data_IF_564704330052
#
_entry.id   IF_564704330052
#
_cell.length_a   1.000
_cell.length_b   1.000
_cell.length_c   1.000
_cell.angle_alpha   90.00
_cell.angle_beta   90.00
_cell.angle_gamma   90.00
#
_symmetry.space_group_name_H-M   'P 1'
#
loop_
_entity.id
_entity.type
_entity.pdbx_description
1 polymer ?
#
# COMPACT_ATOMS: atom_id res chain seq x y z
N UNK A 1 -2.29 -4.25 16.30
CA UNK A 1 -0.76 -5.23 16.94
C UNK A 1 -0.36 -5.48 16.05
N UNK A 2 0.16 -5.70 14.36
CA UNK A 2 0.70 -5.91 13.74
C UNK A 2 1.73 -4.89 13.50
N UNK A 3 0.69 -3.66 13.33
CA UNK A 3 1.47 -2.39 13.13
C UNK A 3 2.46 -1.88 14.29
N UNK A 4 1.74 -2.32 15.25
CA UNK A 4 2.89 -2.40 16.92
C UNK A 4 4.28 -2.59 17.11
N UNK A 5 4.13 -3.73 16.08
CA UNK A 5 5.03 -4.71 16.55
C UNK A 5 6.12 -4.42 15.17
N UNK A 6 5.63 -3.99 14.10
CA UNK A 6 5.93 -4.08 12.68
C UNK A 6 6.95 -2.42 12.43
N UNK A 7 6.46 -1.56 13.35
CA UNK A 7 7.14 -0.31 13.81
C UNK A 7 8.43 -0.25 14.14
N UNK A 8 8.91 -0.93 15.14
CA UNK A 8 10.42 -1.11 15.06
C UNK A 8 11.37 -1.95 14.35
N UNK A 9 10.61 -3.00 13.62
CA UNK A 9 11.06 -3.89 12.71
C UNK A 9 11.22 -3.33 11.42
N UNK A 10 10.83 -2.46 11.46
CA UNK A 10 10.75 -1.07 9.84
C UNK A 10 11.55 -0.52 9.94
N UNK A 11 12.19 0.52 11.29
CA UNK A 11 13.33 1.05 11.33
C UNK A 11 14.01 0.51 11.59
N UNK A 12 14.37 -1.13 12.13
CA UNK A 12 15.37 -2.05 12.02
C UNK A 12 16.07 -2.43 10.64
N UNK A 13 14.95 -3.02 9.89
CA UNK A 13 15.24 -3.33 8.44
C UNK A 13 15.31 -2.62 6.96
N UNK A 14 14.31 -1.33 7.17
CA UNK A 14 14.44 -0.32 5.96
C UNK A 14 15.40 0.58 6.06
N UNK A 15 15.78 1.02 6.96
CA UNK A 15 16.19 2.09 7.33
C UNK A 15 17.84 1.34 6.97
N UNK A 16 18.47 0.18 7.13
CA UNK A 16 19.95 -0.58 6.85
C UNK A 16 19.57 -0.69 5.88
N UNK A 17 18.22 -1.26 5.03
CA UNK A 17 18.31 -1.93 3.61
C UNK A 17 18.78 -0.62 2.64
N UNK A 18 17.68 0.43 2.88
CA UNK A 18 17.87 1.80 2.07
C UNK A 18 19.23 2.25 2.12
N UNK A 19 19.95 2.22 3.33
CA UNK A 19 21.40 2.76 3.29
C UNK A 19 22.40 2.38 2.52
N UNK A 20 21.94 0.62 2.72
CA UNK A 20 22.46 -0.39 1.82
C UNK A 20 22.90 -0.01 0.50
N UNK A 21 22.00 0.70 -0.12
CA UNK A 21 21.75 1.48 -1.84
C UNK A 21 22.56 2.48 -1.92
N UNK A 22 23.48 3.48 -1.29
CA UNK A 22 24.07 4.48 -1.15
C UNK A 22 22.96 5.70 -1.63
N UNK A 23 21.82 5.72 -1.91
CA UNK A 23 20.73 6.63 -2.06
C UNK A 23 20.23 7.48 -0.18
N UNK A 24 20.73 9.15 -0.48
CA UNK A 24 20.07 9.83 0.18
C UNK A 24 18.70 9.66 0.05
N UNK A 25 17.74 9.00 1.16
CA UNK A 25 16.47 8.73 0.82
C UNK A 25 15.56 9.54 1.28
N UNK A 26 15.25 10.58 0.08
CA UNK A 26 13.88 11.57 -0.16
C UNK A 26 12.73 10.71 -0.09
N UNK A 27 11.91 11.31 1.39
CA UNK A 27 10.52 10.62 1.40
C UNK A 27 9.91 10.18 0.57
N UNK A 28 9.85 10.83 -1.08
CA UNK A 28 9.05 10.30 -2.01
C UNK A 28 9.93 8.73 -2.28
N UNK A 29 10.77 8.75 -2.28
CA UNK A 29 11.49 7.39 -2.72
C UNK A 29 10.85 6.30 -2.21
N UNK A 30 10.50 6.30 -0.59
CA UNK A 30 10.56 5.38 0.20
C UNK A 30 8.67 4.79 -0.14
N UNK A 31 7.77 6.10 -0.65
CA UNK A 31 6.50 5.94 -0.66
C UNK A 31 6.58 5.32 -2.16
N UNK A 32 7.40 5.37 -2.85
CA UNK A 32 7.24 4.88 -4.05
C UNK A 32 7.61 3.02 -4.03
N UNK A 33 8.70 2.51 -3.06
CA UNK A 33 8.76 1.47 -2.89
C UNK A 33 7.79 0.77 -2.33
N UNK A 34 6.57 1.60 -0.67
CA UNK A 34 5.60 0.82 -0.94
C UNK A 34 4.52 0.71 -1.89
N UNK A 35 3.92 1.67 -2.49
CA UNK A 35 3.29 1.67 -3.60
C UNK A 35 3.84 0.17 -4.47
N UNK A 36 4.90 0.06 -4.72
CA UNK A 36 5.29 -1.11 -5.44
C UNK A 36 4.79 -2.28 -4.91
N UNK A 37 4.84 -2.66 -3.35
CA UNK A 37 4.88 -3.62 -2.34
C UNK A 37 3.23 -3.75 -2.78
N UNK A 38 3.21 -2.65 -1.64
CA UNK A 38 1.07 -2.93 -2.38
C UNK A 38 0.42 -3.42 -3.30
N UNK A 39 1.19 -3.12 -4.91
CA UNK A 39 0.66 -3.45 -5.76
C UNK A 39 0.52 -5.12 -6.07
N UNK A 40 2.39 -5.71 -5.45
CA UNK A 40 2.22 -6.97 -5.21
C UNK A 40 1.81 -7.93 -4.22
N UNK A 41 1.42 -7.28 -2.96
CA UNK A 41 0.47 -7.93 -2.11
C UNK A 41 -1.12 -8.01 -2.58
N UNK A 42 -1.72 -7.33 -3.06
CA UNK A 42 -2.91 -7.47 -3.66
C UNK A 42 -2.97 -8.65 -5.09
N UNK A 43 -1.81 -8.56 -6.27
CA UNK A 43 -1.61 -9.50 -6.81
C UNK A 43 -1.46 -10.65 -5.88
N UNK A 44 -0.69 -10.74 -5.19
CA UNK A 44 -0.96 -12.13 -4.19
C UNK A 44 -1.87 -12.61 -3.55
N UNK A 45 -2.78 -11.39 -3.35
CA UNK A 45 -4.32 -11.59 -2.77
C UNK A 45 -5.04 -12.81 -3.92
N UNK A 46 -5.14 -11.93 -5.15
CA UNK A 46 -6.44 -12.37 -6.18
C UNK A 46 -5.63 -13.70 -6.53
N UNK A 47 -4.17 -14.01 -6.46
CA UNK A 47 -3.92 -15.49 -6.65
C UNK A 47 -4.11 -16.13 -5.54
N UNK A 48 -4.15 -15.99 -4.56
CA UNK A 48 -4.52 -16.63 -2.87
C UNK A 48 -6.15 -16.70 -2.66
N UNK A 49 -6.82 -16.00 -3.48
CA UNK A 49 -8.20 -16.40 -3.63
C UNK A 49 -9.03 -17.07 -4.29
N UNK A 50 -8.41 -17.38 -5.80
CA UNK A 50 -8.61 -18.51 -6.70
C UNK A 50 -7.99 -19.47 -6.41
N UNK A 51 -7.13 -19.96 -5.70
CA UNK A 51 -6.27 -21.20 -4.87
C UNK A 51 -7.18 -21.34 -4.17
N UNK A 52 -8.00 -20.61 -2.96
CA UNK A 52 -8.68 -20.84 -1.45
C UNK A 52 -10.26 -21.07 -2.34
N UNK A 53 -11.05 -20.88 -3.81
CA UNK A 53 -12.07 -21.44 -4.34
C UNK A 53 -12.11 -22.58 -5.12
N UNK A 54 -10.70 -22.59 -5.25
CA UNK A 54 -10.75 -24.17 -5.88
C UNK A 54 -10.30 -25.21 -4.81
N UNK A 55 -9.78 -24.80 -3.75
CA UNK A 55 -9.41 -25.96 -2.45
C UNK A 55 -10.86 -25.94 -1.88
N UNK A 56 -11.99 -24.95 -2.07
CA UNK A 56 -13.37 -24.95 -1.32
C UNK A 56 -14.31 -25.90 -1.98
N UNK A 57 -14.29 -25.32 -3.35
CA UNK A 57 -14.90 -26.25 -4.39
C UNK A 57 -14.61 -27.85 -4.38
N UNK A 58 -13.46 -27.94 -4.50
CA UNK A 58 -13.17 -29.23 -3.73
C UNK A 58 -13.28 -30.00 -2.79
N UNK A 59 -13.12 -29.20 -1.71
CA UNK A 59 -14.11 -29.94 -0.44
C UNK A 59 -15.19 -30.12 -0.29
N UNK A 60 -16.39 -28.94 -1.26
CA UNK A 60 -17.35 -29.52 -1.13
C UNK A 60 -17.94 -30.58 -2.13
N UNK A 61 -16.91 -30.44 -3.43
CA UNK A 61 -17.25 -32.33 -3.77
C UNK A 61 -16.61 -33.46 -3.23
N UNK A 62 -16.28 -33.12 -1.84
CA UNK A 62 -14.94 -34.25 -1.09
C UNK A 62 -16.11 -34.38 0.11
N UNK A 63 -16.86 -33.45 0.73
CA UNK A 63 -18.04 -33.06 1.85
C UNK A 63 -19.48 -34.78 1.54
N UNK A 64 -19.50 -34.42 0.29
CA UNK A 64 -20.45 -35.36 -0.31
C UNK A 64 -20.32 -36.85 -0.36
N UNK A 65 -18.99 -36.92 -0.40
CA UNK A 65 -18.06 -38.29 -0.06
C UNK A 65 -17.97 -38.51 1.22
N UNK A 66 -17.82 -37.76 2.58
CA UNK A 66 -17.87 -38.67 3.46
C UNK A 66 -16.21 -38.31 3.88
N UNK A 67 -15.35 -37.54 3.39
CA UNK A 67 -14.15 -37.36 3.39
C UNK A 67 -13.87 -36.04 3.72
N UNK A 68 -13.83 -35.49 5.19
CA UNK A 68 -13.80 -34.00 5.40
C UNK A 68 -12.09 -33.35 5.61
N UNK A 69 -11.48 -33.79 4.74
CA UNK A 69 -9.85 -33.48 4.91
C UNK A 69 -9.04 -32.12 4.10
N UNK A 70 -10.08 -31.77 3.12
CA UNK A 70 -9.42 -31.01 2.68
C UNK A 70 -9.87 -29.33 3.46
N UNK A 71 -8.92 -29.38 4.37
CA UNK A 71 -8.77 -27.92 4.36
C UNK A 71 -7.75 -27.01 4.91
N UNK A 72 -8.20 -25.88 3.50
CA UNK A 72 -7.74 -24.62 2.94
C UNK A 72 -6.76 -24.01 4.23
N UNK A 73 -5.36 -24.27 4.46
CA UNK A 73 -4.35 -23.61 5.63
C UNK A 73 -4.86 -21.90 5.37
N UNK A 74 -5.02 -21.48 6.78
CA UNK A 74 -5.46 -19.95 6.33
C UNK A 74 -3.38 -19.21 6.33
N UNK A 75 -2.68 -20.25 7.18
CA UNK A 75 -0.99 -20.00 7.44
C UNK A 75 -0.76 -19.41 5.85
N UNK A 76 -1.37 -19.55 4.96
CA UNK A 76 -1.10 -18.96 3.28
C UNK A 76 -1.54 -17.31 3.15
N UNK A 77 -2.53 -16.71 4.26
CA UNK A 77 -2.02 -14.97 4.10
C UNK A 77 -1.80 -14.84 5.38
N UNK A 78 -0.45 -14.99 5.62
CA UNK A 78 0.54 -14.42 6.97
C UNK A 78 1.24 -13.32 5.85
N UNK A 79 1.58 -14.08 4.95
CA UNK A 79 2.58 -13.52 4.05
C UNK A 79 2.25 -12.72 3.43
N UNK A 80 1.22 -12.18 2.78
CA UNK A 80 0.27 -11.36 2.22
C UNK A 80 0.01 -10.17 2.96
N UNK A 81 -0.40 -10.74 4.36
CA UNK A 81 -1.04 -9.67 5.43
C UNK A 81 0.70 -8.59 5.69
N UNK A 82 1.86 -9.69 5.43
CA UNK A 82 2.48 -9.05 5.90
C UNK A 82 3.13 -7.77 4.94
N UNK A 83 3.34 -8.20 3.99
CA UNK A 83 3.39 -7.69 2.55
C UNK A 83 2.53 -5.89 2.68
N UNK A 84 0.95 -6.17 3.07
CA UNK A 84 0.28 -5.53 2.60
C UNK A 84 0.70 -4.36 3.81
N UNK A 85 0.97 -4.68 4.91
CA UNK A 85 1.62 -3.53 6.61
C UNK A 85 2.54 -2.84 6.06
N UNK A 86 3.84 -3.83 5.48
CA UNK A 86 4.87 -3.03 5.25
C UNK A 86 4.14 -1.91 4.71
N UNK A 87 3.88 -1.89 3.51
CA UNK A 87 3.46 -1.15 2.25
C UNK A 87 2.54 -0.12 3.04
N UNK A 88 1.77 0.07 3.62
CA UNK A 88 0.92 0.63 4.56
C UNK A 88 1.91 1.51 5.49
N UNK A 89 2.56 0.85 6.21
CA UNK A 89 3.63 2.03 6.90
C UNK A 89 4.73 2.66 6.37
N UNK A 90 5.45 2.07 4.68
CA UNK A 90 6.11 2.64 3.95
C UNK A 90 5.52 3.92 3.17
N UNK A 91 3.91 3.95 3.13
CA UNK A 91 3.05 5.16 2.42
C UNK A 91 2.67 6.09 3.48
N UNK A 92 2.08 5.56 4.40
CA UNK A 92 1.27 6.35 5.34
C UNK A 92 2.11 7.03 6.71
N UNK A 93 2.91 6.77 6.91
CA UNK A 93 4.27 7.15 7.77
C UNK A 93 5.19 8.41 7.68
N UNK A 94 5.31 7.37 6.09
CA UNK A 94 6.50 8.90 5.09
C UNK A 94 5.32 9.50 4.70
N UNK A 95 4.14 9.45 4.61
CA UNK A 95 3.38 10.32 3.69
C UNK A 95 3.03 11.81 4.84
N UNK A 96 2.86 10.68 6.50
CA UNK A 96 2.35 11.85 7.47
C UNK A 96 3.40 12.51 7.85
N UNK A 97 4.53 12.14 8.21
CA UNK A 97 6.05 12.77 8.28
C UNK A 97 6.23 13.83 7.06
N UNK A 98 6.23 13.55 6.02
CA UNK A 98 6.44 14.67 4.82
C UNK A 98 5.24 15.63 5.01
N UNK A 99 4.43 15.43 5.26
CA UNK A 99 2.94 16.75 5.10
C UNK A 99 3.37 16.89 6.43
N UNK A 100 3.40 16.61 7.82
CA UNK A 100 3.97 17.42 9.00
C UNK A 100 5.09 18.41 8.51
N UNK A 101 6.23 17.80 7.87
CA UNK A 101 7.92 18.41 7.87
C UNK A 101 7.47 19.70 6.50
N UNK A 102 6.18 19.67 5.92
CA UNK A 102 5.81 20.49 5.09
C UNK A 102 5.01 21.90 5.50
N UNK A 103 4.79 21.96 6.42
CA UNK A 103 3.64 22.76 6.87
C UNK A 103 3.77 23.65 7.77
N UNK A 104 3.55 24.91 7.91
CA UNK A 104 4.01 25.94 8.39
C UNK A 104 3.24 25.61 10.15
N UNK A 105 3.85 26.00 10.83
CA UNK A 105 3.53 25.96 12.37
C UNK A 105 2.54 25.84 13.24
N UNK A 106 1.45 27.04 12.42
CA UNK A 106 0.11 27.07 12.61
C UNK A 106 -0.68 26.44 12.31
N UNK A 107 -0.38 25.95 11.06
CA UNK A 107 -1.14 25.39 10.18
C UNK A 107 -0.76 23.11 10.46
N UNK A 108 -0.14 22.96 11.32
CA UNK A 108 0.12 21.56 11.62
C UNK A 108 -0.79 20.69 11.75
N UNK A 109 -1.55 21.13 12.48
CA UNK A 109 -2.88 20.39 13.03
C UNK A 109 -4.07 20.50 12.23
N UNK A 110 -4.10 21.43 11.26
CA UNK A 110 -5.27 21.31 10.08
C UNK A 110 -4.58 20.75 8.88
N UNK A 111 -3.34 21.08 8.50
CA UNK A 111 -2.62 19.70 7.17
C UNK A 111 -2.82 18.28 8.08
N UNK A 112 -2.45 17.86 8.51
CA UNK A 112 -2.62 16.37 9.59
C UNK A 112 -4.19 16.06 9.35
N UNK A 113 -5.18 16.94 9.94
CA UNK A 113 -6.63 16.44 9.95
C UNK A 113 -7.00 16.61 8.83
N UNK A 114 -6.54 17.37 7.18
CA UNK A 114 -7.08 16.72 5.88
C UNK A 114 -6.13 15.36 5.55
N UNK A 115 -5.25 15.24 5.99
CA UNK A 115 -4.69 13.75 5.78
C UNK A 115 -5.73 13.12 6.25
N UNK A 116 -6.02 12.83 7.41
CA UNK A 116 -7.03 12.04 8.43
C UNK A 116 -8.24 12.22 6.86
N UNK A 117 -8.64 13.28 6.78
CA UNK A 117 -9.83 12.68 6.00
C UNK A 117 -9.72 12.58 4.83
N UNK A 118 -9.10 12.79 3.73
CA UNK A 118 -8.48 11.87 2.66
C UNK A 118 -8.55 10.25 2.64
N UNK A 119 -7.71 10.48 3.91
CA UNK A 119 -8.08 8.24 4.11
C UNK A 119 -8.97 8.61 4.52
N UNK A 120 -9.83 9.12 5.55
CA UNK A 120 -11.51 8.57 5.61
C UNK A 120 -12.70 8.70 4.16
N UNK A 121 -12.38 9.41 3.45
CA UNK A 121 -12.63 9.89 1.97
C UNK A 121 -12.46 8.31 1.32
N UNK A 122 -11.20 7.92 0.97
CA UNK A 122 -9.94 6.85 0.42
C UNK A 122 -11.10 5.59 1.10
N UNK A 123 -11.15 5.31 1.90
CA UNK A 123 -12.02 3.81 3.12
C UNK A 123 -13.55 4.17 2.72
N UNK A 124 -14.16 5.15 2.65
CA UNK A 124 -15.52 5.42 2.29
C UNK A 124 -15.88 4.82 0.38
N UNK A 125 -15.01 5.50 -0.03
CA UNK A 125 -15.05 4.83 -1.88
C UNK A 125 -14.52 3.35 -2.00
N UNK A 126 -13.88 2.95 -0.79
CA UNK A 126 -13.72 1.37 -0.84
C UNK A 126 -14.71 0.98 -0.89
N UNK A 127 -15.35 1.33 0.21
CA UNK A 127 -16.91 0.86 0.49
C UNK A 127 -17.55 0.52 -0.16
N UNK A 128 -18.28 1.98 -0.62
CA UNK A 128 -18.72 2.01 -2.00
C UNK A 128 -18.75 1.30 -2.98
N UNK A 129 -17.62 0.93 -3.73
CA UNK A 129 -16.71 0.07 -4.18
C UNK A 129 -17.26 -1.17 -4.41
N UNK A 130 -16.79 -1.97 -2.98
CA UNK A 130 -17.50 -3.23 -2.30
C UNK A 130 -18.71 -3.20 -2.47
N UNK A 131 -19.96 -2.19 -2.04
CA UNK A 131 -21.16 -2.73 -1.93
C UNK A 131 -21.59 -2.61 -3.70
N UNK A 132 -21.20 -2.10 -4.47
CA UNK A 132 -21.60 -2.07 -5.97
C UNK A 132 -21.47 -3.34 -6.77
N UNK A 133 -20.30 -4.01 -6.38
CA UNK A 133 -19.69 -4.98 -6.68
C UNK A 133 -20.04 -6.43 -5.88
N UNK A 134 -20.72 -6.12 -5.01
CA UNK A 134 -21.18 -7.25 -4.38
C UNK A 134 -21.44 -8.27 -4.88
N UNK A 135 -21.97 -8.31 -5.76
CA UNK A 135 -22.87 -9.32 -7.30
C UNK A 135 -21.86 -9.91 -7.96
N UNK A 136 -20.33 -9.96 -7.92
CA UNK A 136 -19.71 -10.07 -9.04
C UNK A 136 -18.68 -10.88 -7.87
N UNK A 137 -17.73 -12.07 -8.91
CA UNK A 137 -17.16 -13.04 -8.42
C UNK A 137 -15.99 -11.90 -7.72
N UNK A 138 -15.43 -12.63 -5.89
CA UNK A 138 -14.85 -12.01 -5.22
C UNK A 138 -13.23 -11.58 -6.15
N UNK A 139 -12.86 -12.71 -6.84
CA UNK A 139 -11.41 -12.68 -7.72
C UNK A 139 -11.61 -11.73 -8.62
N UNK A 140 -12.79 -11.20 -9.20
CA UNK A 140 -13.11 -10.21 -10.92
C UNK A 140 -12.63 -8.83 -9.11
N UNK A 141 -13.38 -8.94 -8.29
CA UNK A 141 -13.38 -7.15 -7.49
C UNK A 141 -11.97 -7.33 -7.01
N UNK A 142 -10.86 -7.98 -6.86
CA UNK A 142 -9.50 -7.81 -6.66
C UNK A 142 -8.51 -7.89 -8.03
N UNK A 143 -8.36 -8.71 -9.05
CA UNK A 143 -8.04 -7.87 -10.11
C UNK A 143 -8.29 -6.72 -10.15
N UNK A 144 -9.64 -5.90 -10.63
CA UNK A 144 -9.85 -5.05 -10.75
C UNK A 144 -9.11 -3.55 -9.65
N UNK A 145 -9.19 -3.68 -8.55
CA UNK A 145 -8.64 -3.17 -7.35
C UNK A 145 -6.98 -3.17 -7.62
N UNK A 146 -6.57 -4.57 -8.19
CA UNK A 146 -4.75 -4.57 -8.67
C UNK A 146 -4.72 -3.25 -9.92
N UNK A 147 -5.58 -3.43 -10.29
CA UNK A 147 -5.33 -3.22 -12.09
C UNK A 147 -5.34 -1.46 -11.61
N UNK A 148 -6.20 -1.33 -10.90
CA UNK A 148 -6.70 0.28 -9.84
C UNK A 148 -5.38 1.36 -9.66
N UNK A 149 -5.00 0.16 -8.16
CA UNK A 149 -3.60 -0.31 -7.68
C UNK A 149 -2.11 0.04 -8.62
N UNK A 150 -2.35 -0.19 -9.96
CA UNK A 150 -1.06 -0.39 -10.66
C UNK A 150 -1.41 1.21 -11.23
N UNK A 151 -2.37 1.10 -11.61
CA UNK A 151 -2.18 2.73 -12.20
C UNK A 151 -2.12 4.00 -11.37
N UNK A 152 -2.24 3.51 -10.62
CA UNK A 152 -2.13 4.99 -9.35
C UNK A 152 -0.61 4.91 -9.00
N UNK A 153 0.02 3.81 -9.09
CA UNK A 153 1.86 3.35 -9.02
C UNK A 153 2.50 4.40 -10.23
N UNK A 154 1.40 3.99 -11.23
CA UNK A 154 2.31 4.78 -12.86
C UNK A 154 2.33 6.27 -12.49
N UNK A 155 0.55 6.69 -12.78
CA UNK A 155 0.34 7.93 -12.35
C UNK A 155 1.50 8.95 -11.31
N UNK A 156 1.73 8.43 -10.09
CA UNK A 156 2.54 8.52 -9.03
C UNK A 156 3.94 8.52 -9.64
N UNK A 157 4.31 7.67 -10.08
CA UNK A 157 5.97 7.62 -11.05
C UNK A 157 6.05 8.46 -11.78
N UNK A 158 5.01 8.88 -12.84
CA UNK A 158 5.26 9.98 -13.56
C UNK A 158 5.11 11.09 -12.90
N UNK A 159 4.05 11.65 -11.63
CA UNK A 159 4.17 12.74 -11.62
C UNK A 159 6.04 13.03 -10.41
N UNK A 160 5.75 12.04 -9.92
CA UNK A 160 7.74 12.08 -9.55
C UNK A 160 9.01 12.38 -10.31
N UNK A 161 8.61 11.72 -11.59
CA UNK A 161 9.30 12.03 -12.67
C UNK A 161 9.33 13.40 -12.94
N UNK A 162 8.28 14.42 -13.05
CA UNK A 162 8.23 15.45 -13.59
C UNK A 162 8.82 16.27 -12.27
N UNK A 163 8.14 16.46 -11.39
CA UNK A 163 8.78 17.33 -10.20
C UNK A 163 10.08 17.30 -10.44
N UNK A 164 10.92 16.04 -10.31
CA UNK A 164 12.61 15.69 -10.40
C UNK A 164 13.34 16.46 -11.69
N UNK A 165 12.32 16.88 -12.74
CA UNK A 165 12.94 17.30 -14.09
C UNK A 165 12.32 18.36 -13.66
N UNK A 166 11.60 19.25 -13.09
CA UNK A 166 11.27 20.73 -12.88
C UNK A 166 12.54 21.20 -11.82
N UNK A 167 12.88 20.77 -10.72
CA UNK A 167 13.73 20.82 -10.06
C UNK A 167 15.68 21.03 -10.76
N UNK A 168 15.81 20.30 -11.44
CA UNK A 168 16.96 20.48 -12.55
C UNK A 168 17.23 21.45 -13.55
N UNK A 169 15.13 22.10 -14.07
CA UNK A 169 15.70 23.08 -15.06
C UNK A 169 15.30 24.01 -14.80
N UNK A 170 15.22 24.05 -13.39
CA UNK A 170 14.66 26.01 -12.82
C UNK A 170 15.87 26.87 -12.59
N UNK A 171 15.77 27.36 -12.90
CA UNK A 171 16.68 28.42 -13.05
C UNK A 171 17.81 28.91 -11.43
N UNK A 172 18.79 28.56 -11.59
CA UNK A 172 19.42 29.14 -10.49
C UNK A 172 19.36 30.38 -9.76
N UNK A 173 18.61 30.83 -9.15
CA UNK A 173 18.10 31.99 -8.80
C UNK A 173 17.47 31.88 -7.17
N UNK A 174 18.44 32.24 -5.96
CA UNK A 174 18.55 32.73 -4.98
C UNK A 174 17.82 32.87 -3.86
N UNK A 175 17.38 31.33 -3.25
CA UNK A 175 16.99 31.71 -1.24
C UNK A 175 18.29 32.04 -0.83
N UNK A 176 18.28 33.09 -0.72
CA UNK A 176 19.39 34.12 0.55
C UNK A 176 18.81 33.66 1.60
N UNK A 177 19.36 33.26 2.49
CA UNK A 177 19.16 32.62 4.21
C UNK A 177 19.32 34.26 4.76
N UNK A 178 18.28 35.43 5.45
CA UNK A 178 18.65 35.93 5.99
C UNK A 178 17.48 35.81 7.15
#
# INVERSE_FOLDING_TARGET
>A
LLILLLIPLFKRIISPGLQRRGCHLSHLARMKWGMLLAALAFSTSGFLETAVEEGARLAETAADRGDATSRVSIVWQFPQIAMITTAEILVSVTGQEFSYANSPASMKALVMAIYFLTTAVGNFFGGVLYSSLADLNRAVILHLCSFFMFVTMCMFHKIQTHWELQEFDGPETSFSFT
#
